data_IF_527211752382
#
_entry.id   IF_527211752382
#
_cell.length_a   1.000
_cell.length_b   1.000
_cell.length_c   1.000
_cell.angle_alpha   90.00
_cell.angle_beta   90.00
_cell.angle_gamma   90.00
#
_symmetry.space_group_name_H-M   'P 1'
#
loop_
_entity.id
_entity.type
_entity.pdbx_description
1 polymer ?
#
# COMPACT_ATOMS: atom_id res chain seq x y z
N UNK A 1 -7.63 0.26 -0.61
CA UNK A 1 -5.75 0.80 -0.54
C UNK A 1 -5.29 -0.11 0.82
N UNK A 2 -3.41 0.23 0.69
CA UNK A 2 -2.67 -0.16 1.56
C UNK A 2 -2.55 0.94 2.07
N UNK A 3 -2.32 1.68 3.57
CA UNK A 3 -1.17 2.26 4.27
C UNK A 3 -0.28 1.79 4.46
N UNK A 4 0.98 2.54 4.57
CA UNK A 4 2.20 2.08 5.23
C UNK A 4 3.12 3.57 5.13
N UNK A 5 3.68 3.33 6.83
CA UNK A 5 4.60 4.41 7.17
C UNK A 5 4.59 4.68 8.78
N UNK A 6 6.02 5.23 9.24
CA UNK A 6 5.77 4.80 10.39
C UNK A 6 5.02 5.68 11.63
N UNK A 7 4.62 5.72 12.48
CA UNK A 7 3.52 6.56 13.23
C UNK A 7 3.99 7.71 13.67
N UNK A 8 5.56 7.74 13.95
CA UNK A 8 6.17 9.45 14.11
C UNK A 8 6.82 10.09 12.71
N UNK A 9 6.69 9.52 11.63
CA UNK A 9 6.90 9.90 10.30
C UNK A 9 8.18 9.46 10.31
N UNK A 10 9.06 10.78 9.12
CA UNK A 10 10.51 10.84 8.81
C UNK A 10 10.70 10.08 7.96
N UNK A 11 9.63 8.79 7.90
CA UNK A 11 10.19 7.98 6.32
C UNK A 11 8.72 7.51 5.79
N UNK A 12 8.75 8.20 4.06
CA UNK A 12 7.14 7.68 3.12
C UNK A 12 8.03 7.65 1.76
N UNK A 13 7.52 7.51 1.08
CA UNK A 13 6.90 7.95 -0.38
C UNK A 13 6.38 9.09 -0.23
N UNK A 14 7.52 10.32 -1.46
CA UNK A 14 6.85 11.43 -1.84
C UNK A 14 6.63 11.78 -3.61
N UNK A 15 6.49 13.06 -3.34
CA UNK A 15 6.62 13.59 -5.05
C UNK A 15 7.62 12.82 -5.79
N UNK A 16 7.30 11.91 -7.02
CA UNK A 16 7.74 11.52 -8.12
C UNK A 16 7.81 10.03 -7.45
N UNK A 17 7.66 9.40 -6.73
CA UNK A 17 7.33 8.22 -6.82
C UNK A 17 5.88 6.98 -6.73
N UNK A 18 4.95 8.27 -7.20
CA UNK A 18 3.83 7.68 -7.85
C UNK A 18 4.24 6.82 -8.86
N UNK A 19 3.59 5.89 -8.41
CA UNK A 19 3.44 4.29 -9.87
C UNK A 19 4.75 3.46 -9.10
N UNK A 20 5.51 3.69 -8.45
CA UNK A 20 6.64 2.96 -7.85
C UNK A 20 6.03 1.54 -7.10
N UNK A 21 6.74 0.52 -7.28
CA UNK A 21 6.18 -0.39 -6.26
C UNK A 21 6.69 -0.87 -5.21
N UNK A 22 6.00 -1.17 -4.16
CA UNK A 22 5.93 -1.55 -2.63
C UNK A 22 5.80 -3.11 -2.30
N UNK A 23 7.26 -3.32 -1.98
CA UNK A 23 7.54 -4.20 -2.32
C UNK A 23 7.66 -5.17 -0.81
N UNK A 24 7.55 -6.56 -0.54
CA UNK A 24 7.43 -6.86 0.99
C UNK A 24 8.11 -8.63 1.15
N UNK A 25 8.95 -8.51 1.65
CA UNK A 25 9.96 -10.02 1.71
C UNK A 25 9.11 -11.18 2.28
N UNK A 26 9.03 -12.09 1.42
CA UNK A 26 8.18 -13.47 2.41
C UNK A 26 9.55 -14.34 1.75
N UNK A 27 10.04 -15.02 2.79
CA UNK A 27 11.13 -15.79 2.27
C UNK A 27 12.43 -15.48 1.53
N UNK A 28 12.00 -16.28 0.47
CA UNK A 28 13.56 -16.03 -1.14
C UNK A 28 12.33 -15.39 -1.78
N UNK A 29 11.26 -14.77 -1.99
CA UNK A 29 10.24 -13.93 -2.42
C UNK A 29 10.01 -12.69 -2.29
N UNK A 30 10.37 -11.63 -3.17
CA UNK A 30 10.11 -10.01 -3.05
C UNK A 30 8.39 -10.20 -3.93
N UNK A 31 7.15 -9.00 -2.93
CA UNK A 31 5.94 -9.49 -3.48
C UNK A 31 6.19 -8.26 -3.59
N UNK A 32 5.19 -7.45 -4.28
CA UNK A 32 4.76 -6.32 -4.62
C UNK A 32 3.62 -6.43 -4.33
N UNK A 33 3.19 -5.85 -2.98
CA UNK A 33 1.90 -5.58 -2.76
C UNK A 33 0.98 -4.23 -2.36
N UNK A 34 1.67 -3.50 -2.96
CA UNK A 34 1.50 -2.01 -3.04
C UNK A 34 2.02 -1.09 -4.13
N UNK A 35 1.22 -0.06 -5.13
CA UNK A 35 1.56 1.07 -5.90
C UNK A 35 1.61 2.23 -5.64
N UNK A 36 2.52 3.38 -4.72
CA UNK A 36 2.45 4.20 -4.47
C UNK A 36 1.40 4.96 -5.07
N UNK A 37 0.74 5.53 -4.60
CA UNK A 37 -0.65 6.66 -5.03
C UNK A 37 -0.69 8.05 -4.69
N UNK A 38 -0.88 8.23 -3.36
CA UNK A 38 -0.81 9.33 -2.93
C UNK A 38 -0.68 9.80 -1.20
N UNK A 39 -0.34 10.60 -1.22
CA UNK A 39 -0.20 11.23 0.52
C UNK A 39 -0.58 12.75 0.85
N UNK A 40 -0.93 12.82 2.13
CA UNK A 40 -0.84 14.22 2.17
C UNK A 40 0.60 14.85 3.14
N UNK A 41 1.06 15.46 2.00
CA UNK A 41 2.52 15.98 2.49
C UNK A 41 3.50 14.45 2.72
N UNK A 42 4.61 14.74 2.75
CA UNK A 42 5.08 13.41 2.91
C UNK A 42 6.37 13.43 4.04
N UNK A 43 6.01 11.80 4.92
CA UNK A 43 6.90 11.83 5.90
C UNK A 43 6.56 12.34 7.79
N UNK A 44 4.99 12.87 7.73
CA UNK A 44 4.85 13.35 8.52
C UNK A 44 4.02 12.36 9.25
N UNK A 45 4.14 12.84 11.13
CA UNK A 45 3.66 12.12 11.82
C UNK A 45 2.24 11.67 11.49
N UNK A 46 1.55 10.51 11.96
CA UNK A 46 0.63 10.06 11.57
C UNK A 46 -0.20 9.95 10.13
N UNK A 47 0.36 10.53 9.31
CA UNK A 47 0.18 10.58 7.57
C UNK A 47 0.96 9.61 6.99
N UNK A 48 0.54 8.28 6.55
CA UNK A 48 1.10 7.35 6.06
C UNK A 48 1.35 7.40 4.75
N UNK A 49 2.12 7.07 3.67
CA UNK A 49 1.68 7.40 2.87
C UNK A 49 0.55 5.90 2.04
N UNK A 50 -0.47 6.19 0.86
CA UNK A 50 -1.01 5.32 0.10
C UNK A 50 -0.73 4.51 -0.92
N UNK A 51 -1.25 3.83 -0.82
CA UNK A 51 -1.20 2.76 -1.52
C UNK A 51 -2.19 1.59 -2.67
N UNK A 52 -1.96 1.62 -4.05
CA UNK A 52 -3.03 0.57 -4.45
C UNK A 52 -2.54 -0.83 -4.09
N UNK A 53 -3.88 -1.28 -3.66
CA UNK A 53 -3.87 -2.72 -2.96
C UNK A 53 -3.72 -3.43 -4.24
N UNK A 54 -2.51 -4.26 -4.66
CA UNK A 54 -1.75 -5.06 -5.98
C UNK A 54 -3.63 -6.42 -6.04
N UNK A 55 -3.76 -6.89 -5.12
CA UNK A 55 -4.32 -8.26 -4.86
C UNK A 55 -5.66 -7.64 -5.09
N UNK A 56 -6.54 -6.70 -4.99
CA UNK A 56 -7.56 -6.19 -5.31
C UNK A 56 -7.49 -5.90 -6.84
N UNK A 57 -6.76 -5.96 -7.51
CA UNK A 57 -6.73 -6.11 -9.04
C UNK A 57 -6.80 -6.85 -9.70
N UNK A 58 -6.02 -8.09 -9.24
CA UNK A 58 -5.40 -9.34 -9.77
C UNK A 58 -6.11 -9.77 -11.14
N UNK A 59 -7.95 -10.05 -10.41
CA UNK A 59 -8.32 -9.76 -12.14
C UNK A 59 -8.70 -9.07 -13.18
N UNK A 60 -8.06 -7.86 -12.96
CA UNK A 60 -7.87 -6.71 -14.02
C UNK A 60 -6.59 -7.07 -14.34
N UNK A 61 -5.49 -7.64 -13.85
CA UNK A 61 -4.16 -7.70 -14.03
C UNK A 61 -4.34 -8.72 -15.03
N UNK A 62 -4.70 -9.71 -14.41
CA UNK A 62 -4.86 -11.47 -15.71
C UNK A 62 -5.81 -10.65 -16.81
N UNK A 63 -6.40 -9.99 -16.76
CA UNK A 63 -7.46 -10.36 -18.26
C UNK A 63 -6.47 -8.86 -19.04
N UNK A 64 -5.72 -8.40 -18.58
CA UNK A 64 -4.91 -7.20 -19.59
C UNK A 64 -3.39 -8.26 -19.91
N UNK A 65 -2.50 -8.68 -18.90
CA UNK A 65 -1.85 -9.55 -19.09
C UNK A 65 -2.06 -10.90 -19.92
N UNK A 66 -1.72 -11.08 -21.01
CA UNK A 66 -1.63 -12.34 -21.72
C UNK A 66 -0.56 -12.91 -21.88
N UNK A 67 0.78 -12.43 -22.00
CA UNK A 67 2.31 -13.32 -22.23
C UNK A 67 2.83 -12.85 -20.85
N UNK A 68 3.11 -14.34 -20.22
CA UNK A 68 4.09 -13.96 -19.35
C UNK A 68 3.13 -13.56 -17.88
N UNK A 69 2.17 -14.26 -17.33
CA UNK A 69 1.09 -13.29 -16.63
C UNK A 69 1.65 -13.18 -15.35
N UNK A 70 1.53 -12.52 -14.61
CA UNK A 70 2.53 -12.22 -12.75
C UNK A 70 1.78 -13.60 -12.01
N UNK A 71 2.97 -14.21 -11.16
CA UNK A 71 2.49 -15.06 -9.92
C UNK A 71 1.38 -14.44 -8.92
N UNK A 72 0.26 -14.73 -8.76
CA UNK A 72 -0.14 -14.08 -7.21
C UNK A 72 0.20 -15.15 -6.11
N UNK A 73 0.41 -14.79 -5.29
CA UNK A 73 0.62 -15.70 -3.87
C UNK A 73 -0.57 -15.85 -3.04
N UNK A 74 -1.29 -16.87 -2.46
CA UNK A 74 -2.18 -16.39 -1.66
C UNK A 74 -1.67 -16.28 -0.02
N UNK A 75 -2.02 -15.24 0.15
CA UNK A 75 -2.32 -14.84 2.05
C UNK A 75 -3.07 -15.43 2.50
N UNK A 76 -2.45 -16.75 3.78
CA UNK A 76 -3.43 -16.78 4.60
C UNK A 76 -3.46 -16.71 5.67
N UNK A 77 -4.37 -15.73 6.70
CA UNK A 77 -4.10 -14.99 7.82
C UNK A 77 -4.67 -15.61 8.77
N UNK A 78 -4.28 -16.22 9.78
CA UNK A 78 -5.20 -17.05 11.03
C UNK A 78 -6.28 -15.81 11.68
N UNK A 79 -5.68 -14.63 11.68
CA UNK A 79 -6.18 -12.99 12.03
C UNK A 79 -7.62 -12.94 11.88
N UNK A 80 -8.67 -12.02 11.88
CA UNK A 80 -9.73 -11.46 11.50
C UNK A 80 -8.79 -10.39 10.47
N UNK A 81 -9.63 -10.27 9.04
CA UNK A 81 -9.01 -9.36 8.19
C UNK A 81 -9.91 -8.06 9.05
N UNK A 82 -9.17 -7.49 9.72
CA UNK A 82 -10.57 -6.03 9.89
C UNK A 82 -10.44 -5.07 8.51
N UNK A 83 -9.58 -5.47 7.43
CA UNK A 83 -9.31 -4.16 6.63
C UNK A 83 -10.69 -3.97 5.53
N UNK A 84 -11.69 -4.86 5.40
CA UNK A 84 -12.36 -4.70 4.50
C UNK A 84 -13.15 -3.50 4.55
N UNK A 85 -13.04 -2.86 5.24
CA UNK A 85 -13.23 -1.34 5.37
C UNK A 85 -12.46 -0.55 5.95
N UNK A 86 -10.87 -0.68 6.20
CA UNK A 86 -10.45 0.31 6.41
C UNK A 86 -10.09 1.22 5.03
N UNK A 87 -10.37 1.86 5.67
CA UNK A 87 -9.78 3.87 4.79
C UNK A 87 -8.86 4.51 5.31
N UNK A 88 -7.30 4.58 4.88
CA UNK A 88 -6.11 5.15 5.22
C UNK A 88 -6.85 6.56 6.12
N UNK A 89 -7.01 6.34 7.14
CA UNK A 89 -7.58 7.69 8.16
C UNK A 89 -6.60 8.49 8.15
N UNK A 90 -6.68 9.94 7.28
CA UNK A 90 -6.08 10.78 7.21
C UNK A 90 -6.26 11.27 8.28
N UNK A 91 -5.57 11.12 9.39
CA UNK A 91 -6.12 12.33 11.19
C UNK A 91 -5.87 14.11 10.66
N UNK A 92 -7.00 14.12 10.82
CA UNK A 92 -7.14 15.81 10.63
C UNK A 92 -6.45 16.05 12.10
N UNK A 93 -4.99 16.26 12.00
CA UNK A 93 -4.19 17.22 13.16
C UNK A 93 -5.29 18.06 13.15
N UNK A 94 -6.03 18.38 14.08
CA UNK A 94 -6.84 19.23 14.41
C UNK A 94 -5.44 20.35 14.81
N UNK A 95 -5.23 21.40 14.29
CA UNK A 95 -4.35 22.56 14.24
C UNK A 95 -4.77 23.05 15.63
N UNK A 96 -4.36 22.45 16.73
CA UNK A 96 -4.46 23.87 17.57
C UNK A 96 -3.14 24.91 18.03
N UNK A 97 -4.03 25.89 17.68
CA UNK A 97 -3.02 27.20 17.51
C UNK A 97 -3.61 27.62 19.18
#
# INVERSE_FOLDING_TARGET
>A
MICSGVLSGGKDSCQGDSGGPMVSKQGPRWIQSGVVSFGYGCARPNQPGVYARVSGYQSWINSVIRDDPPGFVQFTSSGVDPDSTFTCQLSTVTKSS
#
